data_IF_551982128960
#
_entry.id   IF_551982128960
#
_cell.length_a   1.000
_cell.length_b   1.000
_cell.length_c   1.000
_cell.angle_alpha   90.00
_cell.angle_beta   90.00
_cell.angle_gamma   90.00
#
_symmetry.space_group_name_H-M   'P 1'
#
loop_
_entity.id
_entity.type
_entity.pdbx_description
1 polymer ?
#
# COMPACT_ATOMS: atom_id res chain seq x y z
N UNK A 1 73.55 -67.94 4.22
CA UNK A 1 73.13 -68.46 3.19
C UNK A 1 72.30 -68.23 1.96
N UNK A 2 72.43 -68.02 0.98
CA UNK A 2 71.20 -68.62 -0.12
C UNK A 2 70.39 -67.37 -0.44
N UNK A 3 70.91 -66.60 -1.50
CA UNK A 3 69.95 -66.65 -2.82
C UNK A 3 68.32 -66.26 -2.92
N UNK A 4 67.57 -65.43 -3.15
CA UNK A 4 67.12 -64.64 -4.19
C UNK A 4 66.69 -63.68 -3.65
N UNK A 5 66.15 -62.61 -4.71
CA UNK A 5 66.40 -62.58 -6.49
C UNK A 5 66.98 -60.61 -6.74
N UNK A 6 66.20 -60.22 -7.78
CA UNK A 6 66.17 -59.15 -8.37
C UNK A 6 64.80 -58.22 -8.99
N UNK A 7 64.81 -57.09 -9.58
CA UNK A 7 64.15 -56.37 -9.84
C UNK A 7 62.40 -55.68 -9.98
N UNK A 8 62.63 -54.56 -9.88
CA UNK A 8 62.46 -54.06 -10.54
C UNK A 8 62.39 -52.46 -10.19
N UNK A 9 63.13 -51.33 -10.87
CA UNK A 9 62.45 -50.32 -11.06
C UNK A 9 62.07 -49.00 -10.12
N UNK A 10 62.57 -48.09 -9.54
CA UNK A 10 62.50 -46.62 -10.63
C UNK A 10 61.91 -45.51 -10.20
N UNK A 11 62.88 -44.35 -9.59
CA UNK A 11 62.05 -42.83 -9.09
C UNK A 11 61.33 -42.63 -7.99
N UNK A 12 62.48 -41.56 -7.54
CA UNK A 12 62.18 -40.33 -7.04
C UNK A 12 60.87 -39.78 -6.71
N UNK A 13 60.41 -39.47 -5.33
CA UNK A 13 59.64 -38.58 -5.21
C UNK A 13 60.10 -37.37 -5.11
N UNK A 14 59.58 -36.60 -5.52
CA UNK A 14 59.85 -35.11 -5.60
C UNK A 14 58.35 -34.11 -4.72
N UNK A 15 58.43 -33.14 -3.89
CA UNK A 15 57.42 -32.81 -3.39
C UNK A 15 56.48 -31.49 -4.39
N UNK A 16 55.11 -32.52 -4.59
CA UNK A 16 54.24 -31.50 -5.24
C UNK A 16 52.75 -31.13 -4.42
N UNK A 17 52.89 -29.64 -3.93
CA UNK A 17 51.90 -29.00 -3.02
C UNK A 17 51.38 -29.11 -4.16
N UNK A 18 49.78 -29.35 -4.02
CA UNK A 18 48.58 -29.11 -4.24
C UNK A 18 47.40 -28.00 -4.15
N UNK A 19 47.67 -26.78 -4.74
CA UNK A 19 47.05 -26.07 -3.98
C UNK A 19 45.35 -25.84 -5.00
N UNK A 20 44.67 -26.32 -4.34
CA UNK A 20 43.32 -26.27 -4.71
C UNK A 20 42.67 -24.98 -4.51
N UNK A 21 42.23 -24.07 -6.11
CA UNK A 21 42.33 -22.82 -6.33
C UNK A 21 41.02 -23.74 -6.55
N UNK A 22 39.97 -23.32 -5.24
CA UNK A 22 38.39 -23.46 -5.22
C UNK A 22 38.18 -21.96 -5.98
N UNK A 23 37.60 -21.62 -7.12
CA UNK A 23 36.77 -21.28 -7.48
C UNK A 23 35.62 -20.74 -6.94
N UNK A 24 34.91 -20.16 -6.31
CA UNK A 24 33.55 -19.64 -5.33
C UNK A 24 33.43 -18.92 -6.23
N UNK A 25 32.52 -19.53 -7.78
CA UNK A 25 31.71 -18.81 -8.30
C UNK A 25 30.41 -17.91 -7.20
N UNK A 26 30.79 -16.88 -6.84
CA UNK A 26 30.06 -16.02 -6.36
C UNK A 26 29.19 -15.50 -7.86
N UNK A 27 27.92 -16.30 -7.91
CA UNK A 27 27.00 -15.68 -8.62
C UNK A 27 26.23 -14.54 -8.09
N UNK A 28 26.79 -13.25 -8.88
CA UNK A 28 26.20 -12.33 -8.90
C UNK A 28 25.16 -12.30 -8.71
N UNK A 29 23.86 -12.37 -7.88
CA UNK A 29 22.58 -12.16 -8.47
C UNK A 29 22.71 -10.34 -9.03
N UNK A 30 22.20 -10.10 -9.73
CA UNK A 30 21.84 -9.17 -10.27
C UNK A 30 20.61 -8.62 -10.06
N UNK A 31 20.72 -8.26 -8.55
CA UNK A 31 19.35 -7.52 -8.36
C UNK A 31 18.78 -6.30 -9.18
N UNK A 32 17.89 -7.02 -9.94
CA UNK A 32 17.22 -5.22 -10.44
C UNK A 32 16.99 -4.54 -9.61
N UNK A 33 17.49 -2.89 -10.51
CA UNK A 33 17.81 -1.99 -9.46
C UNK A 33 16.22 -1.80 -9.40
N UNK A 34 16.24 -1.24 -8.23
CA UNK A 34 14.60 -0.98 -7.37
C UNK A 34 14.22 0.29 -8.38
N UNK A 35 13.21 0.25 -9.10
CA UNK A 35 13.09 0.80 -10.38
C UNK A 35 12.14 2.27 -9.81
N UNK A 36 11.20 1.87 -8.27
CA UNK A 36 10.49 3.36 -8.14
C UNK A 36 11.49 3.44 -6.39
N UNK A 37 12.40 4.06 -6.38
CA UNK A 37 12.78 4.16 -4.79
C UNK A 37 12.29 5.12 -4.20
N UNK A 38 12.58 4.61 -2.91
CA UNK A 38 11.90 5.54 -1.78
C UNK A 38 13.41 6.44 -1.11
N UNK A 39 12.71 7.65 -1.31
CA UNK A 39 11.44 8.60 -0.99
C UNK A 39 11.09 9.17 -2.61
N UNK A 40 9.42 9.29 -2.36
CA UNK A 40 8.53 8.93 -3.41
C UNK A 40 8.16 11.03 -3.89
N UNK A 41 8.19 11.62 -3.11
CA UNK A 41 7.70 13.17 -3.17
C UNK A 41 6.21 12.94 -4.26
N UNK A 42 5.36 12.07 -4.11
CA UNK A 42 4.28 11.72 -4.82
C UNK A 42 3.33 12.84 -4.89
N UNK A 43 3.41 13.85 -5.72
CA UNK A 43 2.00 14.87 -6.08
C UNK A 43 1.17 13.82 -6.55
N UNK A 44 -0.24 13.46 -5.74
CA UNK A 44 -1.39 13.08 -6.00
C UNK A 44 -1.71 13.81 -6.94
N UNK A 45 -2.67 12.86 -7.70
CA UNK A 45 -3.28 13.85 -9.04
C UNK A 45 -4.69 14.49 -8.80
N UNK A 46 -5.20 13.83 -7.35
CA UNK A 46 -6.22 14.47 -6.98
C UNK A 46 -6.19 15.20 -5.20
N UNK A 47 -6.97 16.30 -4.86
CA UNK A 47 -6.82 16.21 -3.71
C UNK A 47 -6.10 17.81 -3.73
N UNK A 48 -6.40 18.22 -2.01
CA UNK A 48 -5.72 19.68 -1.53
C UNK A 48 -4.41 19.59 -1.21
N UNK A 49 -3.78 18.17 -0.76
CA UNK A 49 -2.43 18.18 -0.27
C UNK A 49 -1.64 17.03 -1.01
N UNK A 50 -0.38 16.98 -1.23
CA UNK A 50 0.52 15.98 -1.45
C UNK A 50 1.25 15.57 -0.39
N UNK A 51 1.91 16.73 0.69
CA UNK A 51 2.70 16.47 1.96
C UNK A 51 2.02 17.69 2.37
N UNK A 52 1.83 17.16 3.99
CA UNK A 52 1.34 17.69 4.89
C UNK A 52 2.61 18.27 6.05
N UNK A 53 3.77 17.73 5.86
CA UNK A 53 5.11 17.65 6.64
C UNK A 53 5.21 19.33 6.06
N UNK A 54 6.16 20.11 7.41
CA UNK A 54 6.67 21.71 7.16
C UNK A 54 8.17 21.83 5.89
N UNK A 55 8.27 20.43 5.60
CA UNK A 55 9.40 19.91 4.52
C UNK A 55 9.04 18.42 3.78
N UNK A 56 9.29 18.32 2.55
CA UNK A 56 9.65 16.78 2.28
C UNK A 56 10.52 16.12 2.90
N UNK A 57 11.75 16.61 3.07
CA UNK A 57 12.65 16.44 3.78
C UNK A 57 12.60 15.67 5.44
N UNK A 58 11.86 16.68 6.01
CA UNK A 58 11.31 16.50 7.25
C UNK A 58 10.05 15.34 7.20
N UNK A 59 9.32 15.30 6.03
CA UNK A 59 8.30 13.69 6.28
C UNK A 59 9.09 12.64 5.72
N UNK A 60 10.27 12.65 5.23
CA UNK A 60 10.97 11.74 4.47
C UNK A 60 11.76 11.25 5.91
N UNK A 61 12.20 11.68 6.80
CA UNK A 61 13.52 11.73 7.67
C UNK A 61 12.10 10.92 8.81
N UNK A 62 11.15 11.49 9.25
CA UNK A 62 9.73 10.94 9.77
C UNK A 62 9.59 9.53 9.58
N UNK A 63 9.39 9.13 8.25
CA UNK A 63 8.59 7.86 8.04
C UNK A 63 10.08 7.05 7.91
N UNK A 64 10.67 7.00 7.35
CA UNK A 64 12.15 6.39 7.73
C UNK A 64 12.71 5.98 8.88
N UNK A 65 12.42 7.27 10.38
CA UNK A 65 12.76 6.88 11.18
C UNK A 65 11.83 5.75 12.18
N UNK A 66 10.26 6.07 11.82
CA UNK A 66 9.10 5.32 11.58
C UNK A 66 9.15 4.28 11.39
N UNK A 67 9.41 3.65 10.37
CA UNK A 67 9.40 2.49 9.86
C UNK A 67 10.77 1.47 10.56
N UNK A 68 11.64 2.03 11.09
CA UNK A 68 13.27 1.10 11.77
C UNK A 68 11.89 0.43 13.25
N UNK A 69 11.61 1.78 13.96
CA UNK A 69 10.87 1.65 14.94
C UNK A 69 9.67 0.54 14.35
N UNK A 70 9.11 0.31 14.06
CA UNK A 70 8.08 -0.34 13.64
C UNK A 70 8.37 -1.65 13.15
N UNK A 71 9.48 -2.03 12.11
CA UNK A 71 10.40 -2.90 12.01
C UNK A 71 10.69 -3.74 13.24
N UNK A 72 11.87 -2.90 13.72
CA UNK A 72 12.22 -3.61 15.44
C UNK A 72 11.07 -3.96 16.44
N UNK A 73 9.78 -3.60 16.00
CA UNK A 73 9.00 -4.21 17.42
C UNK A 73 8.26 -5.11 16.59
N UNK A 74 7.67 -5.29 15.12
CA UNK A 74 7.17 -6.36 14.67
C UNK A 74 7.35 -7.41 14.22
N UNK A 75 8.51 -7.14 13.20
CA UNK A 75 9.18 -8.30 12.72
C UNK A 75 10.17 -9.01 13.46
N UNK A 76 9.66 -10.42 13.67
CA UNK A 76 10.39 -11.31 13.51
C UNK A 76 10.79 -13.03 13.12
N UNK A 77 11.86 -13.57 13.85
CA UNK A 77 11.60 -15.27 12.84
C UNK A 77 11.63 -15.90 13.69
N UNK A 78 11.02 -15.61 15.56
CA UNK A 78 10.53 -16.61 16.19
C UNK A 78 8.99 -16.86 15.22
N UNK A 79 8.41 -18.66 15.34
CA UNK A 79 7.21 -19.22 15.24
C UNK A 79 7.00 -18.88 13.47
N UNK A 80 8.15 -18.34 12.95
CA UNK A 80 8.32 -17.95 11.18
C UNK A 80 8.83 -18.95 10.32
N UNK A 81 8.78 -20.41 10.89
CA UNK A 81 9.29 -21.42 10.59
C UNK A 81 10.26 -21.38 8.96
N UNK A 82 11.83 -20.15 9.48
CA UNK A 82 12.72 -19.62 8.84
C UNK A 82 12.75 -18.93 8.05
N UNK A 83 11.42 -17.92 8.17
CA UNK A 83 11.50 -16.64 7.24
C UNK A 83 11.35 -15.62 8.12
N UNK A 84 10.36 -14.74 7.71
CA UNK A 84 9.79 -13.65 8.78
C UNK A 84 8.04 -13.47 8.67
N UNK A 85 7.64 -13.16 10.27
CA UNK A 85 6.69 -12.78 10.30
C UNK A 85 6.12 -11.21 11.05
N UNK A 86 4.94 -10.77 10.67
CA UNK A 86 4.28 -9.93 11.79
C UNK A 86 3.77 -10.06 12.82
N UNK A 87 4.44 -10.01 14.37
CA UNK A 87 3.70 -10.08 15.23
C UNK A 87 3.20 -9.19 16.09
N UNK A 88 2.13 -9.09 16.23
CA UNK A 88 1.44 -8.44 16.89
C UNK A 88 1.99 -7.64 18.26
N UNK A 89 1.22 -7.64 19.40
CA UNK A 89 2.03 -6.80 20.26
C UNK A 89 1.59 -7.77 21.67
N UNK A 90 1.91 -7.42 23.21
CA UNK A 90 1.92 -8.07 24.15
C UNK A 90 0.44 -8.51 24.18
N UNK A 91 -0.70 -7.35 24.55
CA UNK A 91 -2.31 -7.78 24.68
C UNK A 91 -2.76 -9.77 24.10
N UNK A 92 -1.49 -9.21 23.05
CA UNK A 92 -1.80 -10.80 22.10
C UNK A 92 -1.00 -12.24 21.82
N UNK A 93 -0.31 -11.74 23.11
CA UNK A 93 0.72 -12.90 23.17
C UNK A 93 2.05 -12.78 21.91
N UNK A 94 1.79 -11.77 21.07
CA UNK A 94 2.56 -12.05 20.17
C UNK A 94 2.57 -12.72 19.12
N UNK A 95 1.29 -12.88 19.00
CA UNK A 95 0.64 -13.99 17.56
C UNK A 95 0.76 -13.47 16.20
N UNK A 96 -0.07 -13.72 15.44
CA UNK A 96 0.24 -12.96 14.02
C UNK A 96 -1.53 -13.18 13.52
N UNK A 97 -2.09 -12.24 12.49
CA UNK A 97 -2.88 -12.33 12.08
C UNK A 97 -2.27 -11.73 10.65
N UNK A 98 -3.50 -12.67 9.32
CA UNK A 98 -3.33 -12.25 7.76
C UNK A 98 -3.23 -10.86 7.40
N UNK A 99 -3.95 -10.02 8.65
CA UNK A 99 -4.42 -8.46 8.75
C UNK A 99 -2.60 -8.16 8.41
N UNK A 100 -2.00 -8.20 9.82
CA UNK A 100 -0.41 -8.06 9.74
C UNK A 100 0.87 -8.29 8.32
N UNK A 101 0.21 -9.46 7.77
CA UNK A 101 0.76 -9.74 6.97
C UNK A 101 0.49 -8.12 5.74
N UNK A 102 -0.56 -8.38 5.29
CA UNK A 102 -0.68 -7.43 4.13
C UNK A 102 -0.25 -6.01 4.86
N UNK A 103 -0.27 -5.19 5.56
CA UNK A 103 0.35 -4.31 6.34
C UNK A 103 1.94 -4.29 5.93
N UNK A 104 2.03 -5.82 6.76
CA UNK A 104 4.29 -5.52 6.96
C UNK A 104 4.04 -5.83 5.12
N UNK A 105 3.87 -6.56 4.07
CA UNK A 105 4.03 -6.25 2.93
C UNK A 105 3.72 -5.25 2.27
N UNK A 106 2.99 -4.77 2.59
CA UNK A 106 2.89 -2.72 1.86
C UNK A 106 3.38 -2.05 2.88
N UNK A 107 4.28 -2.47 3.94
CA UNK A 107 5.33 -1.66 4.56
C UNK A 107 6.68 -1.94 3.74
N UNK A 108 6.69 -2.95 3.57
CA UNK A 108 7.83 -3.43 2.93
C UNK A 108 8.66 -3.10 1.81
N UNK A 109 7.33 -3.32 0.71
CA UNK A 109 7.45 -2.41 -0.63
C UNK A 109 7.95 -1.37 -0.78
N UNK A 110 6.79 -0.53 0.09
CA UNK A 110 6.79 0.87 0.12
C UNK A 110 8.29 1.58 0.70
N UNK A 111 8.99 0.71 1.24
CA UNK A 111 10.19 1.16 1.52
C UNK A 111 11.58 0.43 0.97
N UNK A 112 10.99 -0.77 0.03
CA UNK A 112 12.22 -1.14 -0.87
C UNK A 112 12.83 -2.17 -0.12
N UNK A 113 12.31 -3.12 1.01
CA UNK A 113 12.96 -4.14 1.47
C UNK A 113 12.85 -5.12 1.24
N UNK A 114 12.74 -5.37 -0.04
CA UNK A 114 12.55 -6.98 -0.52
C UNK A 114 12.98 -7.95 0.09
N UNK A 115 14.06 -8.24 0.53
CA UNK A 115 14.46 -9.73 1.40
C UNK A 115 13.10 -9.63 2.38
N UNK A 116 12.85 -8.53 2.87
CA UNK A 116 11.59 -8.78 3.82
C UNK A 116 10.33 -9.25 3.72
N UNK A 117 9.81 -8.49 2.33
CA UNK A 117 8.64 -8.78 1.66
C UNK A 117 8.81 -10.48 1.13
N UNK A 118 9.92 -10.62 0.94
CA UNK A 118 9.77 -12.57 0.51
C UNK A 118 9.74 -13.15 1.72
N UNK A 119 10.40 -12.80 2.60
CA UNK A 119 10.52 -13.62 3.79
C UNK A 119 9.31 -13.65 3.89
N UNK A 120 7.95 -12.50 4.46
CA UNK A 120 6.65 -12.14 4.57
C UNK A 120 5.64 -13.10 4.08
N UNK A 121 5.64 -12.94 2.34
CA UNK A 121 5.13 -13.73 1.47
C UNK A 121 5.54 -15.13 1.58
N UNK A 122 6.76 -15.51 1.62
CA UNK A 122 7.39 -17.18 2.03
C UNK A 122 6.26 -17.20 3.45
N UNK A 123 6.18 -16.62 4.68
CA UNK A 123 5.35 -16.74 6.05
C UNK A 123 3.56 -16.96 5.23
N UNK A 124 3.35 -16.09 4.50
CA UNK A 124 1.96 -15.66 3.75
C UNK A 124 1.86 -17.41 2.94
N UNK A 125 2.32 -18.17 1.94
CA UNK A 125 2.54 -19.27 1.87
C UNK A 125 2.46 -20.28 2.37
N UNK A 126 2.99 -20.49 3.62
CA UNK A 126 2.83 -21.31 4.65
C UNK A 126 1.58 -21.52 4.92
N UNK A 127 0.60 -20.77 5.12
CA UNK A 127 -0.70 -20.63 5.82
C UNK A 127 -1.77 -20.14 4.73
N UNK A 128 -1.78 -20.48 3.43
CA UNK A 128 -2.79 -20.84 2.71
C UNK A 128 -3.99 -22.45 2.78
N UNK A 129 -4.58 -21.57 2.51
CA UNK A 129 -5.98 -22.58 3.30
C UNK A 129 -6.55 -23.44 1.74
N UNK A 130 -7.37 -24.40 1.42
CA UNK A 130 -7.75 -24.72 0.31
C UNK A 130 -8.33 -24.04 -1.05
N UNK A 131 -8.56 -22.59 -0.63
CA UNK A 131 -8.91 -21.64 -1.75
C UNK A 131 -7.76 -20.96 -2.09
N UNK A 132 -6.30 -20.92 -1.42
CA UNK A 132 -5.26 -20.22 -2.42
C UNK A 132 -5.32 -18.64 -1.51
N UNK A 133 -6.20 -19.01 0.13
CA UNK A 133 -6.43 -17.52 0.61
C UNK A 133 -5.53 -17.76 2.24
N UNK A 134 -5.09 -17.00 2.73
CA UNK A 134 -4.21 -16.67 4.08
C UNK A 134 -5.13 -16.63 5.47
N UNK A 135 -5.05 -18.23 6.00
CA UNK A 135 -5.37 -18.71 6.86
C UNK A 135 -5.54 -17.57 8.29
N UNK A 136 -6.17 -16.69 8.99
CA UNK A 136 -6.34 -15.79 9.34
C UNK A 136 -6.08 -15.39 10.62
N UNK A 137 -5.39 -16.30 11.33
CA UNK A 137 -4.60 -16.59 12.46
C UNK A 137 -4.12 -17.54 13.41
N UNK A 138 -2.18 -17.13 13.43
CA UNK A 138 -1.49 -18.10 14.06
C UNK A 138 -0.96 -17.49 15.16
N UNK A 139 -0.59 -18.36 16.00
CA UNK A 139 0.01 -18.32 17.03
C UNK A 139 1.46 -17.83 17.06
N UNK A 140 2.06 -17.31 18.05
CA UNK A 140 3.42 -16.67 18.35
C UNK A 140 4.36 -18.04 17.97
N UNK A 141 4.26 -19.57 17.94
CA UNK A 141 5.21 -20.55 17.73
C UNK A 141 4.91 -21.05 16.17
N UNK A 142 3.42 -20.47 15.20
CA UNK A 142 3.20 -20.73 14.16
C UNK A 142 2.33 -22.00 13.91
N UNK A 143 1.30 -22.10 14.76
CA UNK A 143 0.55 -23.02 14.42
C UNK A 143 -1.14 -22.11 14.15
N UNK A 144 -2.22 -22.63 13.57
CA UNK A 144 -3.43 -22.14 13.59
C UNK A 144 -4.02 -21.87 14.40
N UNK A 145 -4.72 -21.18 14.96
CA UNK A 145 -4.73 -20.98 16.50
C UNK A 145 -6.75 -21.80 16.35
N UNK A 146 -6.99 -22.66 15.66
CA UNK A 146 -8.29 -23.60 15.59
C UNK A 146 -8.94 -23.34 14.42
N UNK A 147 -9.53 -24.17 14.18
CA UNK A 147 -10.45 -24.64 13.36
C UNK A 147 -11.57 -23.30 12.33
N UNK A 148 -11.35 -22.48 13.51
CA UNK A 148 -12.19 -21.45 12.44
C UNK A 148 -11.03 -20.13 12.06
N UNK A 149 -9.63 -20.55 12.30
CA UNK A 149 -8.45 -19.93 12.18
C UNK A 149 -8.12 -20.06 11.14
N UNK A 150 -8.92 -21.59 9.94
CA UNK A 150 -8.29 -21.37 8.78
C UNK A 150 -8.70 -20.83 7.63
N UNK A 151 -9.99 -19.96 8.08
CA UNK A 151 -10.61 -19.33 7.10
C UNK A 151 -10.33 -18.09 6.69
N UNK A 152 -10.25 -17.26 5.67
CA UNK A 152 -9.63 -15.85 5.08
C UNK A 152 -10.10 -14.88 5.78
N UNK A 153 -9.62 -14.00 5.47
CA UNK A 153 -10.15 -12.31 6.05
C UNK A 153 -9.61 -11.61 5.19
N UNK A 154 -10.93 -10.75 4.31
CA UNK A 154 -10.76 -10.46 3.08
C UNK A 154 -9.48 -9.00 3.17
N UNK A 155 -9.98 -8.30 4.20
CA UNK A 155 -9.00 -6.90 4.22
C UNK A 155 -7.65 -7.48 4.27
N UNK A 156 -6.87 -8.43 4.37
CA UNK A 156 -5.76 -9.18 4.56
C UNK A 156 -5.42 -9.52 3.23
N UNK A 157 -6.48 -10.51 2.76
CA UNK A 157 -6.14 -10.94 1.31
C UNK A 157 -5.88 -10.05 -0.25
N UNK A 158 -6.19 -8.90 0.05
CA UNK A 158 -6.33 -7.88 -0.52
C UNK A 158 -5.01 -6.86 -0.76
N UNK A 159 -4.83 -6.73 0.62
CA UNK A 159 -3.78 -5.73 1.28
C UNK A 159 -2.24 -6.51 0.83
N UNK A 160 -2.03 -7.87 1.11
CA UNK A 160 -1.41 -9.04 0.42
C UNK A 160 -1.51 -8.79 -1.24
N UNK A 161 -2.50 -9.05 -1.79
CA UNK A 161 -2.37 -9.25 -3.60
C UNK A 161 -2.22 -7.64 -3.99
N UNK A 162 -2.72 -6.55 -3.29
CA UNK A 162 -2.34 -5.27 -3.89
C UNK A 162 -0.45 -4.91 -3.98
N UNK A 163 0.36 -5.48 -2.71
CA UNK A 163 1.12 -5.52 -2.21
C UNK A 163 2.31 -6.20 -3.05
N UNK A 164 2.08 -7.25 -3.69
CA UNK A 164 2.60 -8.28 -4.92
C UNK A 164 2.18 -7.56 -6.10
N UNK A 165 1.25 -6.73 -6.41
CA UNK A 165 1.24 -5.81 -7.68
C UNK A 165 2.39 -4.99 -7.70
N UNK A 166 2.33 -4.08 -7.01
CA UNK A 166 3.22 -3.13 -6.58
C UNK A 166 5.25 -3.93 -6.60
N UNK A 167 5.36 -4.87 -5.43
CA UNK A 167 6.62 -5.64 -6.03
C UNK A 167 6.59 -6.40 -7.42
N UNK A 168 5.86 -6.39 -8.02
CA UNK A 168 6.14 -6.97 -9.31
C UNK A 168 6.45 -5.33 -10.14
N UNK A 169 6.05 -4.35 -9.64
CA UNK A 169 6.14 -3.00 -10.71
C UNK A 169 7.57 -2.55 -10.23
N UNK A 170 7.76 -2.29 -8.96
CA UNK A 170 9.24 -2.15 -7.97
C UNK A 170 10.27 -3.14 -8.36
N UNK A 171 10.28 -4.20 -8.49
CA UNK A 171 11.26 -5.47 -8.67
C UNK A 171 11.20 -6.08 -10.04
N UNK A 172 10.17 -6.35 -10.15
CA UNK A 172 10.02 -7.16 -11.99
C UNK A 172 9.80 -8.30 -11.35
N UNK A 173 10.92 -9.04 -11.89
CA UNK A 173 11.30 -10.34 -11.60
C UNK A 173 12.60 -10.51 -10.88
N UNK A 174 12.91 -9.77 -9.97
CA UNK A 174 14.57 -10.16 -9.25
C UNK A 174 14.22 -10.26 -7.94
N UNK A 175 12.98 -11.25 -7.48
CA UNK A 175 12.70 -11.25 -5.87
C UNK A 175 12.82 -12.83 -6.28
N UNK A 176 12.58 -13.68 -5.15
CA UNK A 176 12.12 -15.20 -4.62
C UNK A 176 11.28 -15.36 -5.44
N UNK A 177 10.49 -14.52 -5.84
CA UNK A 177 8.89 -14.79 -6.84
C UNK A 177 8.69 -14.13 -8.03
N UNK A 178 8.18 -15.23 -8.88
CA UNK A 178 7.46 -14.03 -9.96
C UNK A 178 6.24 -13.84 -9.30
N UNK A 179 6.34 -12.09 -8.70
CA UNK A 179 5.52 -11.45 -8.05
C UNK A 179 4.09 -11.78 -9.25
N UNK A 180 4.41 -11.08 -10.61
CA UNK A 180 3.17 -10.91 -11.67
C UNK A 180 2.15 -12.16 -11.65
N UNK A 181 2.75 -13.67 -11.38
CA UNK A 181 2.08 -14.79 -11.34
C UNK A 181 1.29 -14.65 -10.23
N UNK A 182 1.96 -14.38 -8.77
CA UNK A 182 1.42 -14.30 -7.99
C UNK A 182 0.43 -13.60 -7.36
N UNK A 183 0.26 -12.60 -8.01
CA UNK A 183 -0.70 -11.39 -7.77
C UNK A 183 -1.63 -12.05 -8.80
N UNK A 184 -1.47 -12.25 -9.41
CA UNK A 184 -2.79 -12.66 -10.73
C UNK A 184 -3.49 -13.83 -10.55
N UNK A 185 -2.61 -14.92 -9.61
CA UNK A 185 -3.44 -16.00 -9.11
C UNK A 185 -4.18 -15.43 -7.60
N UNK A 186 -3.62 -15.11 -6.66
CA UNK A 186 -4.66 -14.13 -5.50
C UNK A 186 -5.38 -13.38 -5.93
N UNK A 187 -4.92 -12.20 -6.93
CA UNK A 187 -6.49 -11.64 -7.50
C UNK A 187 -7.47 -12.76 -7.66
N UNK A 188 -6.94 -13.56 -8.40
CA UNK A 188 -8.22 -14.57 -8.86
C UNK A 188 -8.73 -15.45 -8.00
N UNK A 189 -8.11 -15.65 -6.64
CA UNK A 189 -8.64 -16.52 -5.83
C UNK A 189 -9.77 -15.46 -4.55
N UNK A 190 -9.30 -14.21 -4.77
CA UNK A 190 -10.21 -13.28 -4.18
C UNK A 190 -11.95 -12.96 -4.76
N UNK A 191 -11.34 -13.03 -6.03
CA UNK A 191 -12.61 -12.41 -6.71
C UNK A 191 -13.48 -13.66 -6.89
N UNK A 192 -12.87 -15.15 -6.96
CA UNK A 192 -13.98 -16.59 -7.05
C UNK A 192 -14.13 -16.79 -5.29
N UNK A 193 -13.87 -16.23 -4.77
CA UNK A 193 -14.37 -16.61 -3.06
C UNK A 193 -14.40 -15.63 -2.34
N UNK A 194 -14.58 -14.30 -2.15
CA UNK A 194 -14.53 -13.38 -1.69
C UNK A 194 -15.14 -11.99 -2.13
N UNK A 195 -15.66 -12.31 -3.40
CA UNK A 195 -17.14 -11.36 -4.41
C UNK A 195 -18.07 -12.77 -4.33
N UNK A 196 -19.36 -11.58 -3.84
CA UNK A 196 -20.79 -12.71 -3.86
C UNK A 196 -21.06 -12.49 -5.30
N UNK A 197 -21.38 -13.34 -6.13
CA UNK A 197 -21.51 -13.85 -7.18
C UNK A 197 -22.73 -12.81 -7.54
N UNK A 198 -22.84 -12.45 -8.18
CA UNK A 198 -23.93 -11.55 -9.53
C UNK A 198 -24.79 -10.29 -8.30
N UNK A 199 -24.02 -10.27 -7.00
CA UNK A 199 -24.61 -9.06 -6.59
C UNK A 199 -23.41 -7.92 -6.37
N UNK A 200 -21.87 -8.67 -6.42
CA UNK A 200 -20.55 -7.62 -6.20
C UNK A 200 -20.22 -7.33 -4.73
N UNK A 201 -20.82 -8.14 -3.98
CA UNK A 201 -20.68 -7.53 -2.66
C UNK A 201 -19.48 -8.06 -1.97
N UNK A 202 -18.41 -7.46 -1.18
CA UNK A 202 -17.50 -8.16 -1.49
C UNK A 202 -17.54 -8.53 0.35
N UNK A 203 -17.42 -9.78 0.23
CA UNK A 203 -17.13 -10.62 1.59
C UNK A 203 -16.64 -10.49 2.96
N UNK A 204 -16.98 -11.06 4.07
CA UNK A 204 -16.29 -10.98 4.88
C UNK A 204 -14.58 -11.67 5.22
N UNK A 205 -14.80 -12.72 5.12
CA UNK A 205 -13.99 -13.62 4.17
C UNK A 205 -14.12 -15.36 3.46
N UNK A 206 -13.23 -15.89 2.73
CA UNK A 206 -13.55 -16.79 1.48
C UNK A 206 -14.99 -17.75 1.93
N UNK A 207 -15.40 -17.62 3.35
CA UNK A 207 -15.74 -18.92 3.95
C UNK A 207 -17.57 -18.45 4.07
N UNK A 208 -17.20 -16.74 4.49
CA UNK A 208 -18.50 -16.17 5.30
C UNK A 208 -18.55 -15.02 4.92
N UNK A 209 -19.86 -14.34 4.66
CA UNK A 209 -20.22 -13.43 4.76
C UNK A 209 -20.73 -12.46 3.51
N UNK A 210 -21.00 -11.50 2.59
CA UNK A 210 -21.34 -11.46 1.51
C UNK A 210 -22.60 -10.24 2.09
N UNK A 211 -24.13 -10.34 1.06
CA UNK A 211 -25.28 -9.55 1.32
C UNK A 211 -25.43 -9.29 2.76
N UNK A 212 -25.55 -9.92 3.54
CA UNK A 212 -25.75 -10.50 5.12
C UNK A 212 -25.11 -10.02 5.96
N UNK A 213 -23.90 -10.02 5.82
CA UNK A 213 -22.57 -9.07 6.51
C UNK A 213 -21.37 -8.65 5.72
N UNK A 214 -20.80 -7.78 5.79
CA UNK A 214 -19.78 -6.96 4.83
C UNK A 214 -19.55 -6.17 6.18
N UNK A 215 -17.84 -5.71 5.97
CA UNK A 215 -17.65 -4.96 6.70
C UNK A 215 -16.68 -3.77 5.81
N UNK A 216 -17.57 -2.22 5.96
CA UNK A 216 -17.10 -1.07 5.76
C UNK A 216 -15.53 -0.95 5.28
N UNK A 217 -15.05 -1.13 6.46
CA UNK A 217 -13.81 -1.02 6.55
C UNK A 217 -12.58 -2.06 6.21
N UNK A 218 -13.58 -3.37 4.97
CA UNK A 218 -13.04 -4.23 4.33
C UNK A 218 -12.87 -3.38 2.51
N UNK A 219 -13.42 -1.80 2.21
CA UNK A 219 -13.55 -1.58 1.13
C UNK A 219 -12.76 -1.27 0.65
N UNK A 220 -11.75 -1.94 -0.21
CA UNK A 220 -10.38 -0.96 -0.91
C UNK A 220 -11.22 -0.70 -2.70
N UNK A 221 -11.56 0.54 -3.02
CA UNK A 221 -11.72 0.49 -4.33
C UNK A 221 -11.02 1.12 -5.30
N UNK A 222 -9.64 1.86 -4.34
CA UNK A 222 -8.40 2.12 -5.46
C UNK A 222 -7.81 0.54 -5.59
N UNK A 223 -7.44 -0.42 -4.64
CA UNK A 223 -6.87 -1.78 -4.98
C UNK A 223 -7.97 -2.52 -5.74
N UNK A 224 -9.14 -2.07 -6.37
CA UNK A 224 -10.06 -3.07 -7.24
C UNK A 224 -10.08 -2.53 -8.67
N UNK A 225 -9.27 -1.22 -8.46
CA UNK A 225 -9.58 -0.31 -10.37
C UNK A 225 -7.85 -1.37 -10.38
N UNK A 226 -6.67 -1.03 -9.69
CA UNK A 226 -5.60 -1.71 -9.60
C UNK A 226 -6.04 -3.25 -10.36
N UNK A 227 -6.62 -4.17 -9.77
CA UNK A 227 -6.94 -5.24 -10.28
C UNK A 227 -7.56 -5.48 -11.37
N UNK A 228 -8.68 -4.25 -11.67
CA UNK A 228 -8.98 -4.52 -12.91
C UNK A 228 -8.65 -3.95 -14.32
N UNK A 229 -7.47 -3.34 -13.86
CA UNK A 229 -6.45 -3.44 -15.02
C UNK A 229 -5.53 -4.19 -14.97
N UNK A 230 -4.94 -4.80 -14.13
CA UNK A 230 -3.67 -5.47 -13.72
C UNK A 230 -4.53 -7.12 -14.52
N UNK A 231 -5.22 -7.33 -13.88
CA UNK A 231 -5.68 -8.96 -14.45
C UNK A 231 -6.56 -8.90 -15.69
N UNK A 232 -6.71 -7.46 -16.17
CA UNK A 232 -8.34 -7.38 -17.45
C UNK A 232 -9.76 -7.83 -16.92
N UNK A 233 -9.66 -7.75 -15.30
CA UNK A 233 -11.34 -8.51 -15.21
C UNK A 233 -12.07 -7.15 -14.51
N UNK A 234 -12.77 -6.66 -15.37
CA UNK A 234 -13.31 -5.37 -15.32
C UNK A 234 -14.59 -5.62 -14.35
N UNK A 235 -14.72 -6.48 -13.81
CA UNK A 235 -16.18 -7.09 -12.64
C UNK A 235 -15.54 -6.28 -11.42
N UNK A 236 -14.19 -5.92 -11.29
CA UNK A 236 -13.73 -5.55 -10.23
C UNK A 236 -14.01 -4.18 -9.49
N UNK A 237 -14.45 -3.55 -10.83
CA UNK A 237 -14.74 -2.02 -11.34
C UNK A 237 -16.54 -2.05 -10.08
N UNK A 238 -17.21 -3.24 -10.36
CA UNK A 238 -18.46 -3.23 -10.01
C UNK A 238 -18.18 -3.91 -8.55
N UNK A 239 -17.25 -4.59 -8.38
CA UNK A 239 -17.12 -4.41 -6.45
C UNK A 239 -16.78 -2.99 -5.99
N UNK A 240 -15.75 -2.41 -6.22
CA UNK A 240 -15.62 -1.27 -5.94
C UNK A 240 -17.06 0.22 -5.93
N UNK A 241 -17.76 -0.26 -7.08
CA UNK A 241 -19.00 0.80 -6.84
C UNK A 241 -19.78 0.28 -6.22
N UNK A 242 -20.09 -1.19 -6.07
CA UNK A 242 -20.49 -1.72 -4.65
C UNK A 242 -20.66 -1.14 -3.58
N UNK A 243 -18.94 -0.85 -3.10
CA UNK A 243 -18.63 -0.53 -1.72
C UNK A 243 -19.12 0.54 -1.28
N UNK A 244 -18.81 1.61 -2.76
CA UNK A 244 -19.09 3.06 -2.52
C UNK A 244 -21.32 3.18 -2.40
N UNK A 245 -21.77 2.19 -3.03
CA UNK A 245 -23.57 1.56 -2.85
C UNK A 245 -23.83 1.68 -1.41
N UNK A 246 -23.09 0.80 -0.73
CA UNK A 246 -23.36 -0.20 0.48
C UNK A 246 -22.71 0.91 1.68
N UNK A 247 -21.65 1.97 1.83
CA UNK A 247 -20.92 2.97 2.30
C UNK A 247 -22.41 3.96 1.85
N UNK A 248 -22.78 4.49 1.02
CA UNK A 248 -23.73 5.51 1.19
C UNK A 248 -25.03 5.16 1.83
N UNK A 249 -25.78 3.77 2.09
CA UNK A 249 -26.87 3.36 2.36
C UNK A 249 -26.20 3.23 4.23
N UNK A 250 -25.21 2.73 4.27
CA UNK A 250 -24.81 2.32 5.86
C UNK A 250 -24.24 3.39 7.00
N UNK A 251 -23.96 4.71 5.86
CA UNK A 251 -23.33 5.68 6.46
C UNK A 251 -24.16 6.83 7.68
N UNK A 252 -23.76 7.82 8.50
CA UNK A 252 -24.99 8.56 8.66
C UNK A 252 -24.82 9.76 7.94
N UNK A 253 -25.65 10.68 7.50
CA UNK A 253 -25.28 11.74 6.49
C UNK A 253 -24.64 12.55 6.92
N UNK A 254 -25.05 13.03 8.13
CA UNK A 254 -24.77 14.19 9.24
C UNK A 254 -22.98 13.92 9.72
N UNK A 255 -22.57 12.68 10.17
CA UNK A 255 -21.52 12.46 10.79
C UNK A 255 -20.81 12.22 9.90
N UNK A 256 -20.99 11.37 8.83
CA UNK A 256 -20.22 10.37 7.44
C UNK A 256 -19.65 9.20 8.40
N UNK A 257 -19.67 8.37 9.19
CA UNK A 257 -19.28 7.32 10.02
C UNK A 257 -20.14 6.12 9.54
N UNK A 258 -19.16 5.41 8.85
CA UNK A 258 -19.63 4.17 9.13
C UNK A 258 -20.07 3.35 10.05
N UNK A 259 -20.69 2.44 10.54
CA UNK A 259 -20.67 0.68 11.39
C UNK A 259 -19.36 0.08 10.82
N UNK A 260 -18.71 -1.19 12.17
CA UNK A 260 -18.03 -1.78 11.72
C UNK A 260 -18.49 -2.80 10.74
N UNK A 261 -19.44 -2.95 10.97
CA UNK A 261 -20.41 -4.47 10.26
C UNK A 261 -21.87 -3.95 9.62
N UNK A 262 -22.05 -4.39 8.69
CA UNK A 262 -23.59 -3.94 7.66
C UNK A 262 -24.27 -4.97 7.02
N UNK A 263 -25.34 -5.25 6.57
CA UNK A 263 -25.77 -5.56 5.69
C UNK A 263 -25.59 -4.84 4.28
N UNK A 264 -25.79 -5.38 3.17
CA UNK A 264 -25.44 -4.66 1.87
C UNK A 264 -26.97 -3.56 1.66
N UNK A 265 -27.46 -3.70 2.81
CA UNK A 265 -28.45 -2.33 2.70
C UNK A 265 -28.26 -1.41 3.99
N UNK A 266 -26.71 -1.40 4.35
CA UNK A 266 -26.42 -0.54 4.90
C UNK A 266 -27.01 -0.75 6.41
N UNK A 267 -27.54 -1.69 6.60
CA UNK A 267 -28.91 -1.79 8.30
C UNK A 267 -27.56 -2.88 9.32
N UNK A 268 -28.24 -2.91 10.64
CA UNK A 268 -27.05 -3.93 11.28
C UNK A 268 -27.13 -5.48 10.89
N UNK A 269 -26.07 -6.32 10.69
CA UNK A 269 -25.47 -6.89 10.60
C UNK A 269 -26.04 -8.24 11.93
N UNK A 270 -26.47 -9.23 12.10
CA UNK A 270 -26.80 -10.43 12.77
C UNK A 270 -25.93 -10.84 13.74
N UNK A 271 -25.66 -10.28 14.94
CA UNK A 271 -24.05 -10.74 16.20
C UNK A 271 -23.03 -9.58 15.74
N UNK A 272 -23.30 -8.48 14.95
CA UNK A 272 -21.75 -7.69 14.90
C UNK A 272 -22.13 -6.24 15.41
N UNK A 273 -21.28 -5.59 15.20
CA UNK A 273 -21.42 -4.55 16.01
C UNK A 273 -21.54 -3.29 14.81
N UNK A 274 -22.42 -2.22 15.07
CA UNK A 274 -23.24 -1.44 14.42
C UNK A 274 -22.66 -0.36 14.54
N UNK A 275 -20.99 0.18 15.59
CA UNK A 275 -20.81 1.25 15.96
C UNK A 275 -19.50 1.57 15.46
N UNK A 276 -18.91 2.59 15.12
CA UNK A 276 -17.87 3.23 14.54
C UNK A 276 -16.84 2.91 15.49
N UNK A 277 -16.20 2.11 15.32
CA UNK A 277 -14.96 1.59 16.20
C UNK A 277 -13.71 1.17 15.31
N UNK A 278 -13.00 0.31 15.97
CA UNK A 278 -11.92 -0.50 15.55
C UNK A 278 -11.43 -0.90 14.11
N UNK A 279 -12.70 -1.80 13.56
CA UNK A 279 -13.00 -1.64 12.30
C UNK A 279 -13.13 -0.54 11.50
N UNK A 280 -14.01 -0.10 11.64
CA UNK A 280 -15.07 0.85 11.10
C UNK A 280 -13.83 2.25 10.63
N UNK A 281 -13.23 2.68 11.22
CA UNK A 281 -11.86 3.82 11.01
C UNK A 281 -11.19 3.19 10.21
N UNK A 282 -10.86 2.26 9.32
CA UNK A 282 -9.87 2.29 8.29
C UNK A 282 -10.61 2.79 7.20
N UNK A 283 -11.50 2.79 7.13
CA UNK A 283 -12.57 2.93 5.97
C UNK A 283 -12.37 4.69 5.29
N UNK A 284 -12.16 5.48 6.40
CA UNK A 284 -11.13 6.56 6.05
C UNK A 284 -10.20 6.65 4.97
N UNK A 285 -8.98 6.01 5.34
CA UNK A 285 -7.79 5.55 4.90
C UNK A 285 -7.86 5.38 3.47
N UNK A 286 -9.04 4.02 3.39
CA UNK A 286 -9.09 3.10 1.95
C UNK A 286 -10.04 4.18 0.81
N UNK A 287 -10.94 4.99 1.56
CA UNK A 287 -11.75 6.10 0.87
C UNK A 287 -10.80 7.11 0.56
N UNK A 288 -10.15 7.61 1.21
CA UNK A 288 -9.47 8.86 1.03
C UNK A 288 -8.50 8.61 -0.17
N UNK A 289 -7.50 7.71 -0.14
CA UNK A 289 -6.48 7.09 -1.31
C UNK A 289 -7.46 6.94 -2.78
N UNK A 290 -8.42 6.21 -2.71
CA UNK A 290 -9.11 6.13 -4.28
C UNK A 290 -9.54 7.72 -4.68
N UNK A 291 -9.78 8.44 -3.74
CA UNK A 291 -9.94 10.26 -4.06
C UNK A 291 -8.86 10.40 -4.22
N UNK A 292 -7.51 10.48 -3.81
CA UNK A 292 -6.60 10.98 -4.16
C UNK A 292 -5.67 10.57 -5.40
N UNK A 293 -5.85 9.59 -5.70
CA UNK A 293 -5.28 8.46 -6.77
C UNK A 293 -6.39 8.74 -8.04
N UNK A 294 -7.48 8.44 -8.16
CA UNK A 294 -8.43 8.30 -8.53
C UNK A 294 -9.50 9.33 -8.99
N UNK A 295 -9.88 10.42 -8.71
CA UNK A 295 -10.78 11.42 -8.13
C UNK A 295 -11.79 11.38 -7.93
N UNK A 296 -12.12 9.91 -6.96
CA UNK A 296 -13.66 9.50 -7.05
C UNK A 296 -14.69 10.35 -6.31
N UNK A 297 -15.43 11.03 -6.71
CA UNK A 297 -16.20 12.02 -6.26
C UNK A 297 -17.12 11.66 -4.91
N UNK A 298 -17.93 10.36 -5.12
CA UNK A 298 -18.41 9.83 -3.57
C UNK A 298 -17.47 9.38 -2.40
N UNK A 299 -15.95 9.39 -2.89
CA UNK A 299 -14.72 9.23 -1.96
C UNK A 299 -14.62 10.20 -1.25
N UNK A 300 -14.62 11.52 -1.62
CA UNK A 300 -14.09 12.56 -1.57
C UNK A 300 -15.42 13.02 -0.73
N UNK A 301 -16.53 13.17 -0.92
CA UNK A 301 -17.82 13.37 -0.07
C UNK A 301 -18.21 12.61 1.55
N UNK A 302 -17.41 11.46 1.29
CA UNK A 302 -17.65 10.33 2.74
C UNK A 302 -16.16 10.89 3.18
N UNK A 303 -15.09 11.19 3.22
CA UNK A 303 -13.95 11.64 3.63
C UNK A 303 -14.04 13.22 4.12
N UNK A 304 -14.63 14.02 3.31
CA UNK A 304 -15.00 15.73 3.85
C UNK A 304 -16.20 15.59 4.75
N UNK A 305 -17.42 14.53 4.71
CA UNK A 305 -18.13 14.96 5.74
C UNK A 305 -17.64 14.37 7.19
N UNK A 306 -16.87 12.89 7.26
CA UNK A 306 -16.61 12.86 8.74
C UNK A 306 -15.22 13.90 8.62
N UNK A 307 -14.25 14.84 7.98
CA UNK A 307 -13.41 15.40 8.82
C UNK A 307 -14.03 16.63 9.00
N UNK A 308 -15.51 17.00 8.81
CA UNK A 308 -15.90 18.21 9.61
C UNK A 308 -16.45 17.23 10.64
N UNK A 309 -17.08 16.12 10.93
CA UNK A 309 -17.50 15.62 12.23
C UNK A 309 -16.12 16.27 13.51
N UNK A 310 -15.20 15.26 12.87
CA UNK A 310 -14.02 15.47 13.78
C UNK A 310 -13.54 16.73 13.85
N UNK A 311 -13.44 17.79 12.99
CA UNK A 311 -13.03 19.09 12.91
C UNK A 311 -13.46 19.86 14.09
N UNK A 312 -15.44 19.39 13.90
CA UNK A 312 -16.03 19.71 14.84
C UNK A 312 -16.41 19.30 16.47
N UNK A 313 -15.35 18.38 16.80
CA UNK A 313 -15.02 17.42 17.99
C UNK A 313 -13.90 17.90 18.45
N UNK A 314 -12.52 18.66 17.53
CA UNK A 314 -11.35 19.26 17.42
C UNK A 314 -10.52 17.88 17.68
N UNK A 315 -8.92 18.14 16.99
CA UNK A 315 -8.44 17.22 16.65
C UNK A 315 -8.00 16.32 17.84
N UNK A 316 -7.37 16.92 19.05
CA UNK A 316 -7.20 16.48 19.93
C UNK A 316 -7.88 15.60 21.18
N UNK A 317 -9.38 15.95 20.76
CA UNK A 317 -10.55 15.06 21.24
C UNK A 317 -11.04 13.84 20.60
N UNK A 318 -10.89 13.39 19.79
CA UNK A 318 -11.12 12.53 18.77
C UNK A 318 -11.17 11.34 20.07
N UNK A 319 -11.71 10.22 19.99
CA UNK A 319 -12.24 9.19 20.54
C UNK A 319 -12.04 7.74 20.16
N UNK A 320 -11.48 6.72 20.47
CA UNK A 320 -11.63 5.28 19.65
C UNK A 320 -13.04 4.43 19.89
N UNK A 321 -13.66 5.24 19.51
CA UNK A 321 -15.37 4.71 19.30
C UNK A 321 -16.73 5.73 19.41
N UNK A 322 -17.52 5.75 18.54
CA UNK A 322 -18.84 6.51 18.57
C UNK A 322 -19.85 5.53 17.74
N UNK A 323 -21.04 5.93 18.58
CA UNK A 323 -21.65 5.54 17.82
C UNK A 323 -22.38 5.95 16.21
N UNK A 324 -22.55 5.49 15.06
CA UNK A 324 -22.44 5.94 13.82
C UNK A 324 -23.57 7.60 13.76
N UNK A 325 -24.31 7.74 14.56
CA UNK A 325 -24.80 9.36 15.20
C UNK A 325 -24.29 10.17 15.78
N UNK A 326 -22.69 9.38 15.83
CA UNK A 326 -21.43 10.65 16.48
C UNK A 326 -21.63 10.80 18.03
N UNK A 327 -22.67 9.75 18.95
CA UNK A 327 -22.18 9.51 20.19
C UNK A 327 -21.23 9.24 20.72
N UNK A 328 -20.43 9.26 21.71
CA UNK A 328 -19.16 9.33 22.06
C UNK A 328 -19.18 8.16 22.84
N UNK A 329 -18.67 6.57 22.47
CA UNK A 329 -18.91 5.49 23.56
C UNK A 329 -17.60 4.87 23.70
N UNK A 330 -16.59 5.67 23.39
CA UNK A 330 -15.22 5.48 24.28
C UNK A 330 -14.42 6.72 24.55
N UNK A 331 -13.07 6.82 25.56
CA UNK A 331 -12.65 7.57 25.97
C UNK A 331 -11.23 7.79 25.56
N UNK A 332 -10.26 6.87 24.91
CA UNK A 332 -8.86 6.48 24.36
C UNK A 332 -8.92 7.70 23.67
N UNK A 333 -7.23 8.14 23.15
CA UNK A 333 -7.26 8.98 22.14
C UNK A 333 -6.25 8.51 21.51
N UNK A 334 -5.67 7.59 20.80
CA UNK A 334 -5.27 6.74 20.29
C UNK A 334 -5.02 6.68 18.57
N UNK A 335 -3.77 6.36 18.61
CA UNK A 335 -2.89 6.40 17.05
C UNK A 335 -3.78 5.70 16.09
N UNK A 336 -4.95 5.07 16.02
CA UNK A 336 -5.80 4.09 15.04
C UNK A 336 -6.87 5.34 14.51
N UNK A 337 -7.17 6.03 15.64
CA UNK A 337 -8.49 6.72 15.33
C UNK A 337 -7.54 8.04 15.05
N UNK A 338 -6.77 8.82 15.18
CA UNK A 338 -6.32 10.32 15.26
C UNK A 338 -4.98 10.02 13.55
N UNK A 339 -4.94 9.08 13.23
CA UNK A 339 -4.09 8.37 11.93
C UNK A 339 -5.50 8.87 10.72
N UNK A 340 -6.14 7.93 10.63
CA UNK A 340 -7.62 7.70 10.03
C UNK A 340 -7.97 8.89 10.06
N UNK A 341 -7.98 9.72 10.71
CA UNK A 341 -9.08 10.80 10.82
C UNK A 341 -8.05 11.84 9.70
N UNK A 342 -6.60 11.95 10.06
CA UNK A 342 -5.67 12.50 8.88
C UNK A 342 -5.84 12.20 7.13
N UNK A 343 -6.28 11.04 7.55
CA UNK A 343 -5.80 10.16 6.08
C UNK A 343 -7.40 11.04 5.24
N UNK A 344 -8.42 11.25 5.75
CA UNK A 344 -9.46 11.95 5.65
C UNK A 344 -9.45 13.09 5.43
N UNK A 345 -8.55 14.22 6.04
CA UNK A 345 -8.66 15.50 6.09
C UNK A 345 -7.46 16.03 4.79
N UNK A 346 -6.97 14.73 4.09
CA UNK A 346 -6.20 14.72 2.59
C UNK A 346 -6.85 15.06 1.41
N UNK A 347 -8.43 14.68 1.78
CA UNK A 347 -9.41 15.32 0.97
C UNK A 347 -9.51 16.62 0.72
N UNK A 348 -9.36 17.53 1.33
CA UNK A 348 -8.98 19.11 1.02
C UNK A 348 -10.31 19.81 1.71
N UNK A 349 -10.61 19.44 3.38
CA UNK A 349 -11.80 19.97 3.84
C UNK A 349 -11.54 21.67 3.85
N UNK A 350 -10.74 21.50 4.67
CA UNK A 350 -10.03 22.14 5.55
C UNK A 350 -8.64 22.42 5.79
N UNK A 351 -7.72 23.13 5.42
CA UNK A 351 -6.09 23.43 5.41
C UNK A 351 -5.51 23.17 7.10
N UNK A 352 -6.38 24.35 7.83
CA UNK A 352 -5.76 24.35 9.62
C UNK A 352 -6.54 23.06 9.83
N UNK A 353 -7.32 22.61 9.35
CA UNK A 353 -7.60 21.29 10.60
C UNK A 353 -6.84 19.70 9.76
N UNK A 354 -6.41 19.88 8.40
CA UNK A 354 -5.92 18.68 7.95
C UNK A 354 -4.25 19.01 8.57
N UNK A 355 -3.77 20.38 8.44
CA UNK A 355 -2.27 20.23 8.87
C UNK A 355 -2.37 20.01 10.46
N UNK A 356 -3.35 20.55 11.40
CA UNK A 356 -3.74 20.15 13.01
C UNK A 356 -3.67 18.67 13.23
N UNK A 357 -4.28 17.85 12.51
CA UNK A 357 -4.69 16.38 12.59
C UNK A 357 -3.53 15.49 12.11
N UNK A 358 -2.31 15.88 11.17
CA UNK A 358 -1.69 15.33 10.83
C UNK A 358 -0.49 15.67 11.86
N UNK A 359 -0.54 16.89 12.59
CA UNK A 359 0.41 16.86 13.84
C UNK A 359 0.36 16.13 15.06
N UNK A 360 -1.25 16.20 14.98
CA UNK A 360 -1.42 15.04 16.05
C UNK A 360 -1.43 13.42 15.71
N UNK A 361 -1.38 13.43 14.53
CA UNK A 361 -1.11 11.86 13.73
C UNK A 361 0.57 11.45 14.38
N UNK A 362 1.60 12.57 14.21
CA UNK A 362 3.07 12.46 14.34
C UNK A 362 3.48 12.58 16.00
N UNK A 363 2.48 12.94 16.72
CA UNK A 363 2.30 13.14 18.00
C UNK A 363 1.90 12.11 19.11
N UNK A 364 0.96 11.57 18.37
CA UNK A 364 0.22 10.18 19.27
C UNK A 364 0.56 9.31 18.81
N UNK A 365 1.30 8.50 19.30
CA UNK A 365 1.83 6.91 18.95
C UNK A 365 2.07 6.21 19.95
N UNK A 366 0.94 4.82 20.18
CA UNK A 366 0.33 3.83 20.88
C UNK A 366 1.95 3.33 21.48
N UNK A 367 1.84 2.56 22.89
CA UNK A 367 2.26 2.53 24.04
C UNK A 367 2.27 1.20 24.80
N UNK A 368 3.05 0.58 25.47
CA UNK A 368 2.66 0.22 26.42
C UNK A 368 2.44 -1.69 25.87
N UNK A 369 1.08 -2.45 25.99
CA UNK A 369 0.91 -3.75 25.38
C UNK A 369 0.25 -3.43 24.14
N UNK A 370 -0.24 -2.46 23.49
CA UNK A 370 -1.40 -1.95 22.50
C UNK A 370 -0.02 -1.37 21.41
N UNK A 371 0.63 -2.13 21.14
CA UNK A 371 1.51 -0.74 19.91
C UNK A 371 1.20 -1.85 18.44
N UNK A 372 0.74 -2.53 17.98
CA UNK A 372 0.39 -3.50 16.90
C UNK A 372 -0.01 -2.35 16.24
N UNK A 373 -1.58 -2.20 16.54
CA UNK A 373 -2.69 -2.30 15.57
C UNK A 373 -2.73 -0.38 15.10
N UNK A 374 -2.91 0.38 15.92
CA UNK A 374 -2.61 1.87 15.64
C UNK A 374 -1.52 2.33 15.29
N UNK A 375 -0.25 1.83 15.40
CA UNK A 375 1.08 2.51 15.17
C UNK A 375 1.19 1.49 13.62
N UNK A 376 0.97 0.63 13.32
CA UNK A 376 0.48 0.16 12.13
C UNK A 376 0.06 1.23 11.17
N UNK A 377 -1.33 1.22 11.55
CA UNK A 377 -2.18 2.58 10.42
C UNK A 377 -1.53 3.61 10.30
N UNK A 378 -0.97 4.45 11.95
CA UNK A 378 -0.39 5.61 12.24
C UNK A 378 0.69 5.30 10.65
N UNK A 379 1.58 4.13 11.09
CA UNK A 379 2.59 4.08 9.61
C UNK A 379 2.11 4.46 8.26
N UNK A 380 1.34 3.15 7.75
CA UNK A 380 0.73 4.00 6.54
C UNK A 380 0.47 4.95 6.27
N UNK A 381 -0.53 5.65 7.26
CA UNK A 381 -0.93 7.37 7.10
C UNK A 381 -0.05 8.37 6.86
N UNK A 382 1.02 8.07 7.67
CA UNK A 382 2.25 9.15 7.90
C UNK A 382 2.78 8.56 6.07
N UNK A 383 3.23 7.66 5.75
CA UNK A 383 3.22 7.31 4.26
C UNK A 383 2.62 8.29 3.21
N UNK A 384 1.29 8.00 3.49
CA UNK A 384 0.22 8.46 2.90
C UNK A 384 0.19 10.31 2.77
N UNK A 385 0.45 10.94 4.21
CA UNK A 385 0.28 12.34 4.42
C UNK A 385 1.79 13.20 4.51
N UNK A 386 2.70 12.20 3.69
CA UNK A 386 4.06 12.86 3.61
C UNK A 386 4.48 12.69 2.34
N UNK A 387 3.14 12.14 1.17
CA UNK A 387 3.49 12.08 -0.21
C UNK A 387 4.52 10.86 -0.40
N UNK A 388 4.49 9.88 0.09
CA UNK A 388 5.50 8.84 -0.14
C UNK A 388 4.22 7.49 -0.02
N UNK A 389 3.15 7.24 -0.28
CA UNK A 389 2.33 6.41 -0.52
C UNK A 389 1.56 6.91 -2.04
N UNK A 390 2.22 6.67 -2.79
CA UNK A 390 2.02 7.10 -4.65
C UNK A 390 1.11 5.46 -4.77
N UNK A 391 0.16 5.67 -6.08
CA UNK A 391 -0.08 4.48 -6.84
C UNK A 391 1.09 3.74 -7.18
N UNK A 392 1.63 2.73 -6.20
CA UNK A 392 2.93 2.13 -7.47
C UNK A 392 2.55 1.56 -8.41
N UNK A 393 1.27 0.94 -8.91
CA UNK A 393 0.85 0.38 -10.30
C UNK A 393 1.06 1.52 -11.20
N UNK A 394 1.28 2.69 -11.34
CA UNK A 394 0.59 3.84 -12.31
C UNK A 394 2.04 4.71 -12.23
N UNK A 395 2.82 5.08 -11.17
CA UNK A 395 3.80 6.10 -10.52
C UNK A 395 4.52 5.41 -10.95
N UNK A 396 5.60 6.80 -11.44
CA UNK A 396 6.89 6.41 -12.13
C UNK A 396 7.93 7.76 -11.58
N UNK A 397 9.08 6.50 -11.13
CA UNK A 397 10.20 7.95 -10.41
C UNK A 397 10.82 8.50 -11.24
N UNK A 398 11.11 8.02 -12.41
CA UNK A 398 11.80 8.77 -13.36
C UNK A 398 10.88 9.79 -13.97
N UNK A 399 11.51 11.03 -14.26
CA UNK A 399 10.75 12.52 -14.72
C UNK A 399 10.63 11.49 -16.45
N UNK A 400 9.00 11.61 -16.90
CA UNK A 400 8.28 10.62 -17.45
C UNK A 400 8.99 11.02 -19.48
N UNK A 401 9.76 10.70 -19.76
CA UNK A 401 10.95 10.36 -20.71
C UNK A 401 9.35 10.51 -21.77
N UNK A 402 8.81 11.46 -22.21
CA UNK A 402 7.91 11.25 -23.49
C UNK A 402 6.57 12.13 -23.03
N UNK A 403 6.23 12.92 -21.50
CA UNK A 403 5.08 13.78 -21.42
C UNK A 403 4.86 14.55 -22.28
N UNK A 404 4.37 14.39 -23.62
CA UNK A 404 3.96 15.49 -24.53
C UNK A 404 3.49 16.96 -23.66
N UNK A 405 3.74 17.73 -23.85
CA UNK A 405 3.42 18.81 -22.91
C UNK A 405 4.41 19.58 -21.62
N UNK A 406 4.73 18.43 -21.05
CA UNK A 406 6.11 18.80 -19.83
C UNK A 406 7.24 19.06 -20.71
N UNK A 407 7.02 20.54 -20.80
CA UNK A 407 8.44 21.27 -21.85
C UNK A 407 9.43 21.40 -20.93
N UNK A 408 8.94 21.78 -19.66
CA UNK A 408 10.93 22.02 -18.67
C UNK A 408 10.61 20.87 -17.93
N UNK A 409 10.18 19.18 -18.37
CA UNK A 409 10.71 18.07 -17.96
C UNK A 409 10.72 18.24 -16.62
N UNK A 410 9.64 18.77 -15.62
CA UNK A 410 9.34 18.85 -13.90
C UNK A 410 8.42 17.38 -13.84
N UNK A 411 7.45 16.76 -14.87
CA UNK A 411 6.80 15.59 -14.54
C UNK A 411 5.28 16.40 -14.65
N UNK A 412 5.39 17.65 -14.60
CA UNK A 412 3.92 18.49 -14.61
C UNK A 412 3.53 18.47 -16.09
N UNK A 413 2.18 19.02 -16.55
CA UNK A 413 1.97 19.52 -17.37
C UNK A 413 0.97 21.61 -16.89
N UNK A 414 1.79 22.02 -17.15
CA UNK A 414 1.08 23.38 -16.22
C UNK A 414 1.43 24.64 -17.24
N UNK A 415 0.77 25.95 -16.42
CA UNK A 415 1.46 27.19 -16.91
C UNK A 415 2.91 27.38 -17.17
N UNK A 416 4.03 26.61 -16.59
CA UNK A 416 5.41 27.03 -16.98
C UNK A 416 5.75 26.06 -18.17
N UNK A 417 5.53 25.36 -18.89
CA UNK A 417 5.21 24.89 -19.66
C UNK A 417 5.18 25.57 -20.51
N UNK A 418 3.71 26.47 -20.76
CA UNK A 418 3.69 27.23 -22.08
C UNK A 418 4.12 28.56 -21.77
N UNK A 419 4.87 28.75 -20.41
CA UNK A 419 5.95 29.69 -20.84
C UNK A 419 7.32 29.21 -20.86
N UNK A 420 7.80 28.20 -20.70
CA UNK A 420 8.97 27.67 -21.38
C UNK A 420 8.60 27.76 -22.94
N UNK A 421 7.74 27.01 -23.32
CA UNK A 421 7.84 27.21 -24.85
C UNK A 421 7.58 28.36 -25.66
N UNK A 422 6.90 29.14 -24.94
CA UNK A 422 6.50 30.20 -25.73
C UNK A 422 8.00 31.35 -25.60
N UNK A 423 8.60 31.25 -24.81
CA UNK A 423 10.18 31.68 -24.53
C UNK A 423 11.25 31.35 -25.29
N UNK A 424 11.05 29.51 -25.75
CA UNK A 424 11.76 28.99 -26.63
C UNK A 424 11.48 29.50 -28.05
N UNK A 425 10.18 29.74 -28.52
CA UNK A 425 9.86 29.56 -29.63
C UNK A 425 10.18 31.55 -29.80
N UNK A 426 9.85 32.41 -28.73
CA UNK A 426 10.14 33.98 -29.31
C UNK A 426 12.03 34.21 -28.94
N UNK A 427 12.74 33.66 -28.49
CA UNK A 427 14.15 33.85 -28.48
C UNK A 427 14.89 32.62 -29.59
N UNK A 428 13.94 31.88 -30.21
CA UNK A 428 14.65 30.98 -30.92
C UNK A 428 15.58 29.76 -30.24
N UNK A 429 15.49 29.63 -28.84
CA UNK A 429 16.71 29.07 -27.43
C UNK A 429 15.88 27.78 -27.33
N UNK A 430 16.14 26.72 -27.33
CA UNK A 430 15.62 25.94 -27.13
C UNK A 430 16.38 24.60 -26.27
N UNK A 431 17.62 24.56 -25.36
CA UNK A 431 18.52 24.93 -24.78
C UNK A 431 17.95 23.98 -23.33
N UNK A 432 16.95 24.75 -22.74
CA UNK A 432 16.06 24.94 -21.23
C UNK A 432 14.53 24.36 -21.94
N UNK A 433 14.44 23.28 -23.13
CA UNK A 433 13.17 22.52 -22.61
C UNK A 433 13.31 21.37 -23.56
N UNK A 434 12.60 20.49 -23.12
CA UNK A 434 12.47 19.14 -23.67
C UNK A 434 12.01 19.46 -25.21
N UNK A 435 12.41 19.15 -26.45
CA UNK A 435 12.22 18.69 -27.36
C UNK A 435 11.16 17.88 -27.91
N UNK A 436 11.52 16.82 -27.61
CA UNK A 436 10.33 16.02 -27.86
C UNK A 436 8.80 15.93 -27.46
N UNK A 437 9.06 16.35 -25.80
CA UNK A 437 7.69 16.88 -25.05
C UNK A 437 6.73 17.87 -25.61
N UNK A 438 7.93 18.78 -26.13
CA UNK A 438 7.50 20.00 -26.86
C UNK A 438 6.91 20.25 -27.74
N UNK A 439 7.66 19.20 -28.67
CA UNK A 439 6.68 18.61 -30.20
C UNK A 439 5.40 18.59 -30.04
N UNK A 440 4.38 18.64 -29.83
CA UNK A 440 3.19 18.51 -29.54
C UNK A 440 2.75 17.52 -30.63
N UNK A 441 2.91 17.82 -32.01
CA UNK A 441 2.09 17.52 -33.18
C UNK A 441 3.14 16.44 -33.66
N UNK A 442 4.24 16.06 -33.32
CA UNK A 442 5.35 14.99 -34.09
C UNK A 442 5.52 15.19 -35.34
N UNK A 443 5.83 16.68 -36.00
CA UNK A 443 6.20 17.34 -37.22
C UNK A 443 7.76 17.55 -37.36
N UNK A 444 8.14 17.28 -35.96
CA UNK A 444 9.94 17.33 -35.61
C UNK A 444 10.08 18.93 -35.64
N UNK A 445 9.52 19.83 -35.56
CA UNK A 445 9.56 21.07 -35.16
C UNK A 445 8.87 21.77 -34.06
N UNK A 446 9.14 22.95 -33.75
CA UNK A 446 8.62 23.21 -32.59
C UNK A 446 8.48 24.93 -32.61
N UNK A 447 7.06 24.95 -32.72
CA UNK A 447 6.53 26.23 -33.31
C UNK A 447 5.51 26.90 -33.04
N UNK A 448 4.62 27.30 -33.44
CA UNK A 448 3.47 28.41 -33.35
C UNK A 448 2.16 27.51 -32.97
N UNK A 449 2.46 26.04 -33.45
CA UNK A 449 1.23 25.06 -33.73
C UNK A 449 1.23 24.08 -32.54
N UNK A 450 2.74 23.71 -31.84
CA UNK A 450 3.00 23.02 -30.32
C UNK A 450 2.10 24.05 -29.55
N UNK A 451 2.87 25.55 -29.76
CA UNK A 451 2.07 26.17 -28.17
C UNK A 451 0.67 26.33 -28.44
N UNK A 452 0.09 26.33 -29.58
CA UNK A 452 -1.25 26.54 -29.55
C UNK A 452 -1.92 24.96 -29.19
N UNK A 453 -1.32 23.72 -29.48
CA UNK A 453 -1.90 22.28 -28.72
C UNK A 453 -1.56 21.93 -27.37
N UNK A 454 -0.54 22.35 -26.78
CA UNK A 454 -0.43 22.53 -25.76
C UNK A 454 -1.27 23.49 -24.75
N UNK A 455 -1.44 24.49 -25.46
CA UNK A 455 -2.76 25.66 -24.60
C UNK A 455 -4.19 24.68 -24.59
N UNK A 456 -4.24 24.70 -25.87
CA UNK A 456 -5.49 23.28 -25.85
C UNK A 456 -5.65 22.06 -24.83
N UNK A 457 -4.17 21.30 -24.81
CA UNK A 457 -4.07 20.73 -23.83
C UNK A 457 -4.08 21.20 -22.10
N UNK A 458 -4.08 22.57 -21.61
CA UNK A 458 -4.00 23.01 -20.28
C UNK A 458 -5.39 23.92 -20.48
N UNK A 459 -6.41 24.03 -21.19
CA UNK A 459 -7.84 24.12 -21.20
C UNK A 459 -9.06 23.27 -21.18
N UNK A 460 -9.19 21.81 -20.96
CA UNK A 460 -9.76 20.77 -21.00
C UNK A 460 -9.41 20.42 -19.71
#
# INVERSE_FOLDING_TARGET
>A
MIKSSSLKRIKSLVMVAIFSASIISTAIVSSAADQIPFPYDAKYPNGAYSCLADSQSTGDNLVRSEWEQWKSAHITSNGAKGYRRVQRDASTSYDTVSEGLGYGMLLAVYFGDQQLFDDLYHYVKLFLNTNGLMSWHIDASGNIMGKDSIGAATDADEDIAVSLVFAHKKWGTSGGFNYQSEAKTYISNIYNKMVEPGTYVIKAGDTWGGSDVTNPSYFSPAWYRIFADFTGNSGWINVANKCYEIADKARNSNTGLVPDWCTANGTPATGQGFDFKYDAIRYQWRAAIDYSWYGTAKAKTHCDTISNFFKNIGYANIKDGYTISGSQISANHTATFVSCAAAAAMTGTDATYAKNIYNECVKVKDSGNYTYFGNTLRMMILLYTTGNFPNLYSFSSQPQTGLKGDVNNDGAIDALDIAALKRAILTQTTSNINLTNADMNSDGNIDAIDFAQLKVKLLN
#
